data_IF_231984662421
#
_entry.id   IF_231984662421
#
_cell.length_a   1.000
_cell.length_b   1.000
_cell.length_c   1.000
_cell.angle_alpha   90.00
_cell.angle_beta   90.00
_cell.angle_gamma   90.00
#
_symmetry.space_group_name_H-M   'P 1'
#
loop_
_entity.id
_entity.type
_entity.pdbx_description
1 polymer ?
#
# COMPACT_ATOMS: atom_id res chain seq x y z
N UNK A 1 -11.28 -17.47 25.36
CA UNK A 1 -10.65 -16.47 24.94
C UNK A 1 -9.66 -16.08 24.65
N UNK A 2 -8.75 -16.13 23.60
CA UNK A 2 -7.35 -16.31 23.56
C UNK A 2 -7.35 -14.71 23.74
N UNK A 3 -6.66 -13.62 24.93
CA UNK A 3 -6.92 -12.40 24.80
C UNK A 3 -6.60 -11.44 23.49
N UNK A 4 -6.77 -11.00 23.12
CA UNK A 4 -6.98 -10.18 21.32
C UNK A 4 -5.28 -9.59 21.83
N UNK A 5 -4.42 -9.92 21.19
CA UNK A 5 -2.60 -8.98 21.27
C UNK A 5 -3.38 -7.47 20.64
N UNK A 6 -3.38 -6.36 21.68
CA UNK A 6 -3.37 -5.61 21.44
C UNK A 6 -2.66 -4.77 19.86
N UNK A 7 -2.95 -4.68 19.11
CA UNK A 7 -2.29 -4.29 17.78
C UNK A 7 -1.94 -2.61 17.49
N UNK A 8 -0.15 -2.47 17.68
CA UNK A 8 -0.41 -0.72 17.41
C UNK A 8 0.05 -0.68 15.78
N UNK A 9 -1.15 0.43 15.82
CA UNK A 9 -1.00 0.79 14.23
C UNK A 9 -0.54 2.06 14.05
N UNK A 10 0.59 2.48 13.32
CA UNK A 10 1.34 3.80 12.97
C UNK A 10 0.97 4.23 11.70
N UNK A 11 0.31 5.92 11.74
CA UNK A 11 -0.02 6.00 10.82
C UNK A 11 1.12 7.73 10.41
N UNK A 12 2.09 7.75 9.24
CA UNK A 12 2.58 8.44 9.10
C UNK A 12 1.67 9.27 8.62
N UNK A 13 1.54 10.81 8.71
CA UNK A 13 0.47 12.08 8.54
C UNK A 13 0.07 12.06 7.09
N UNK A 14 1.48 12.04 5.93
CA UNK A 14 1.52 12.50 5.02
C UNK A 14 1.93 13.90 4.38
N UNK A 15 1.28 14.14 3.56
CA UNK A 15 1.61 15.81 3.03
C UNK A 15 0.51 16.93 3.83
N UNK A 16 0.74 17.64 4.89
CA UNK A 16 -0.08 17.78 5.76
C UNK A 16 -0.49 19.00 5.19
N UNK A 17 -0.38 19.70 3.76
CA UNK A 17 -1.45 20.29 2.74
C UNK A 17 -2.34 19.74 1.94
N UNK A 18 -2.76 18.37 2.17
CA UNK A 18 -2.93 17.07 1.01
C UNK A 18 -4.20 16.96 2.07
N UNK A 19 -4.85 15.46 1.93
CA UNK A 19 -6.28 15.10 2.81
C UNK A 19 -5.85 14.17 3.58
N UNK A 20 -4.64 13.96 3.83
CA UNK A 20 -3.87 12.78 5.19
C UNK A 20 -4.75 13.10 6.44
N UNK A 21 -3.96 14.24 7.17
CA UNK A 21 -5.05 14.59 8.16
C UNK A 21 -6.52 14.48 8.19
N UNK A 22 -7.35 15.29 7.36
CA UNK A 22 -9.00 14.65 7.03
C UNK A 22 -8.91 13.10 7.21
N UNK A 23 -8.55 12.61 6.76
CA UNK A 23 -8.53 11.00 6.34
C UNK A 23 -8.27 10.50 8.35
N UNK A 24 -7.16 10.98 8.38
CA UNK A 24 -7.36 10.24 9.57
C UNK A 24 -8.03 10.80 11.11
N UNK A 25 -8.56 12.06 10.77
CA UNK A 25 -9.85 12.37 11.74
C UNK A 25 -10.90 12.23 11.54
N UNK A 26 -11.34 11.72 10.19
CA UNK A 26 -12.68 11.02 9.53
C UNK A 26 -12.90 9.24 10.22
N UNK A 27 -12.00 9.00 9.81
CA UNK A 27 -11.71 7.46 10.78
C UNK A 27 -11.59 7.76 11.89
N UNK A 28 -11.41 8.43 12.75
CA UNK A 28 -11.31 8.47 14.25
C UNK A 28 -12.63 8.51 14.92
N UNK A 29 -13.34 9.86 13.98
CA UNK A 29 -15.16 10.07 14.31
C UNK A 29 -15.49 9.12 14.15
N UNK A 30 -15.92 8.44 12.61
CA UNK A 30 -17.10 8.03 12.21
C UNK A 30 -16.91 6.52 12.04
N UNK A 31 -15.99 5.69 12.29
CA UNK A 31 -15.91 4.76 12.00
C UNK A 31 -15.57 3.88 13.85
N UNK A 32 -15.76 4.27 14.67
CA UNK A 32 -15.26 3.85 15.91
C UNK A 32 -14.23 3.10 16.07
N UNK A 33 -13.14 2.94 15.21
CA UNK A 33 -12.13 1.53 14.84
C UNK A 33 -11.58 1.50 15.50
N UNK A 34 -10.92 2.69 16.49
CA UNK A 34 -9.77 2.71 17.80
C UNK A 34 -10.39 1.64 19.28
N UNK A 35 -10.98 0.83 18.97
CA UNK A 35 -12.06 0.03 19.97
C UNK A 35 -10.90 -1.36 19.54
N UNK A 36 -10.36 -1.21 18.84
CA UNK A 36 -10.12 -2.60 18.21
C UNK A 36 -8.32 -2.34 18.00
N UNK A 37 -7.67 -1.56 18.42
CA UNK A 37 -6.35 -1.05 17.96
C UNK A 37 -5.60 0.01 18.57
N UNK A 38 -4.41 0.15 19.33
CA UNK A 38 -3.95 1.72 20.00
C UNK A 38 -2.98 2.37 18.33
N UNK A 39 -3.51 2.95 18.16
CA UNK A 39 -2.86 4.38 17.39
C UNK A 39 -2.59 5.10 17.60
N UNK A 40 -1.14 5.20 16.63
CA UNK A 40 0.09 6.26 16.95
C UNK A 40 0.10 6.99 15.84
N UNK A 41 0.14 8.54 15.94
CA UNK A 41 -0.13 9.14 14.55
C UNK A 41 1.44 10.03 14.80
N UNK A 42 1.76 9.97 13.92
CA UNK A 42 3.58 10.26 13.27
C UNK A 42 2.88 11.93 13.25
N UNK A 43 3.05 12.85 14.05
CA UNK A 43 2.38 14.07 13.51
C UNK A 43 3.12 15.44 14.42
N UNK A 44 2.71 16.18 15.16
CA UNK A 44 2.82 17.01 16.37
C UNK A 44 1.18 17.24 16.30
N UNK A 45 1.20 17.80 17.83
CA UNK A 45 -0.54 17.60 18.93
C UNK A 45 -0.67 19.15 17.92
N UNK A 46 -0.08 19.91 17.48
CA UNK A 46 -0.50 21.23 17.46
C UNK A 46 -1.12 21.16 15.74
N UNK A 47 -0.34 20.48 15.26
CA UNK A 47 -1.38 20.21 13.87
C UNK A 47 -2.32 19.44 14.02
N UNK A 48 -2.42 18.44 14.86
CA UNK A 48 -3.43 17.35 14.86
C UNK A 48 -4.98 18.67 15.59
N UNK A 49 -4.28 19.80 16.88
CA UNK A 49 -5.48 20.33 17.08
C UNK A 49 -5.55 21.64 16.01
N UNK A 50 -5.02 22.05 15.19
CA UNK A 50 -4.88 22.67 13.92
C UNK A 50 -6.43 22.39 13.10
N UNK A 51 -5.88 20.70 12.88
CA UNK A 51 -6.97 20.25 11.83
C UNK A 51 -8.50 20.03 12.50
N UNK A 52 -8.35 19.68 13.92
CA UNK A 52 -9.12 19.53 14.75
C UNK A 52 -10.09 20.58 14.88
N UNK A 53 -9.88 21.40 14.96
CA UNK A 53 -10.67 22.85 15.22
C UNK A 53 -10.91 23.52 13.22
N UNK A 54 -10.22 23.36 12.58
CA UNK A 54 -10.49 23.27 11.47
C UNK A 54 -11.80 22.51 10.94
N UNK A 55 -11.43 21.38 11.02
CA UNK A 55 -12.98 20.60 10.61
C UNK A 55 -13.83 20.26 11.44
N UNK A 56 -14.11 21.03 12.76
CA UNK A 56 -14.86 20.86 14.30
C UNK A 56 -14.86 19.22 14.39
N UNK A 57 -13.89 18.47 14.50
CA UNK A 57 -13.98 17.29 14.83
C UNK A 57 -13.93 16.80 16.54
N UNK A 58 -13.24 17.98 16.99
CA UNK A 58 -13.04 17.79 18.50
C UNK A 58 -12.99 15.93 19.05
N UNK A 59 -12.05 15.74 18.81
CA UNK A 59 -11.09 14.20 18.48
C UNK A 59 -9.84 14.60 19.96
N UNK A 60 -10.59 13.93 21.24
CA UNK A 60 -9.54 13.96 22.44
C UNK A 60 -8.01 12.78 21.96
N UNK A 61 -7.44 13.22 22.23
CA UNK A 61 -5.77 12.52 21.98
C UNK A 61 -4.48 12.41 23.20
N UNK A 62 -3.94 11.65 23.28
CA UNK A 62 -2.80 11.91 24.27
C UNK A 62 -1.82 12.08 23.61
N UNK A 63 -0.81 12.96 24.44
CA UNK A 63 0.23 13.61 23.23
C UNK A 63 1.17 12.57 23.87
N UNK A 64 2.08 12.38 23.05
CA UNK A 64 3.39 11.43 23.56
C UNK A 64 4.48 11.91 22.84
N UNK A 65 5.87 11.45 23.12
CA UNK A 65 7.29 12.17 23.36
C UNK A 65 7.99 10.49 22.67
N UNK A 66 7.16 9.38 23.15
CA UNK A 66 7.80 8.16 22.77
C UNK A 66 6.74 7.18 22.85
N UNK A 67 7.06 6.29 21.52
CA UNK A 67 6.06 5.12 21.42
C UNK A 67 5.46 4.47 22.64
N UNK A 68 6.08 4.39 23.48
CA UNK A 68 6.28 3.60 24.89
C UNK A 68 5.64 4.02 25.99
N UNK A 69 4.59 5.19 25.75
CA UNK A 69 3.75 6.14 26.59
C UNK A 69 2.61 6.19 25.81
N UNK A 70 2.66 5.23 24.36
CA UNK A 70 1.26 4.90 23.96
C UNK A 70 0.10 4.20 24.81
N UNK A 71 -0.91 4.50 24.74
CA UNK A 71 -1.78 4.58 26.23
C UNK A 71 -2.70 3.50 25.06
N UNK A 72 -3.23 2.21 25.35
CA UNK A 72 -3.65 1.32 24.65
C UNK A 72 -5.11 1.57 24.38
N UNK A 73 -5.58 0.86 23.31
CA UNK A 73 -6.99 1.07 22.40
C UNK A 73 -6.89 3.03 22.61
N UNK A 74 -5.81 3.74 22.49
CA UNK A 74 -6.49 4.98 22.56
C UNK A 74 -5.90 5.86 21.30
N UNK A 75 -6.38 7.28 21.58
CA UNK A 75 -4.90 7.74 20.28
C UNK A 75 -4.21 8.44 20.81
N UNK A 76 -3.01 8.34 19.83
CA UNK A 76 -2.17 9.01 20.38
C UNK A 76 -1.10 9.18 19.73
N UNK A 77 -0.77 10.79 19.91
CA UNK A 77 -0.20 11.54 18.66
C UNK A 77 1.12 12.17 19.27
N UNK A 78 2.52 10.95 17.96
CA UNK A 78 3.52 11.20 18.65
C UNK A 78 3.94 12.72 17.70
N UNK A 79 4.52 13.35 19.05
CA UNK A 79 5.53 14.15 18.14
C UNK A 79 7.00 14.42 17.50
N UNK A 80 6.28 14.00 16.40
CA UNK A 80 7.88 14.10 15.53
C UNK A 80 8.35 15.51 15.41
N UNK A 81 8.19 16.25 15.84
CA UNK A 81 8.48 17.78 16.01
C UNK A 81 7.62 18.48 16.70
N UNK A 82 8.26 20.06 17.05
CA UNK A 82 7.39 20.87 18.01
C UNK A 82 7.40 22.37 17.42
N UNK A 83 8.37 22.49 16.45
CA UNK A 83 7.86 23.92 15.35
C UNK A 83 6.33 24.25 15.08
N UNK A 84 6.28 25.18 14.95
CA UNK A 84 5.06 25.55 14.51
C UNK A 84 5.13 26.05 13.07
N UNK A 85 3.55 25.15 12.37
CA UNK A 85 3.63 25.47 10.76
C UNK A 85 2.66 26.09 10.20
N UNK A 86 2.83 26.60 8.83
CA UNK A 86 1.62 27.12 8.60
C UNK A 86 1.21 25.80 7.46
N UNK A 87 -0.20 25.53 7.99
CA UNK A 87 -0.67 24.71 6.84
C UNK A 87 -1.52 25.42 5.72
N UNK A 88 -1.16 25.42 4.08
CA UNK A 88 -1.70 25.70 3.23
C UNK A 88 -2.74 24.70 2.78
N UNK A 89 -3.66 24.28 2.93
CA UNK A 89 -4.28 23.56 2.05
C UNK A 89 -4.46 23.97 0.16
N UNK A 90 -4.05 22.57 -0.16
CA UNK A 90 -4.63 22.40 -1.76
C UNK A 90 -2.43 23.12 -2.19
N UNK A 91 -2.09 23.20 -1.74
CA UNK A 91 -0.63 24.15 -1.82
C UNK A 91 0.79 22.74 -1.76
N UNK A 92 1.31 22.28 -2.76
CA UNK A 92 2.49 21.88 -2.89
C UNK A 92 4.08 22.41 -1.75
N UNK A 93 3.78 22.60 -1.52
CA UNK A 93 5.07 23.50 -0.54
C UNK A 93 6.35 22.35 -0.06
N UNK A 94 7.51 22.84 -0.27
CA UNK A 94 8.52 22.06 -0.01
C UNK A 94 8.55 22.19 2.01
N UNK A 95 8.10 22.71 2.48
CA UNK A 95 7.57 22.86 4.21
C UNK A 95 6.96 21.34 4.46
N UNK A 96 5.76 21.42 3.60
CA UNK A 96 4.94 19.96 4.26
C UNK A 96 5.65 18.94 3.40
N UNK A 97 5.91 18.72 2.04
CA UNK A 97 6.79 18.05 2.11
C UNK A 97 8.22 17.24 3.26
N UNK A 98 8.65 18.04 3.74
CA UNK A 98 9.71 18.03 4.30
C UNK A 98 9.17 17.62 6.08
N UNK A 99 7.87 18.45 6.20
CA UNK A 99 7.33 17.23 7.54
C UNK A 99 6.78 15.80 6.99
N UNK A 100 6.20 16.14 6.07
CA UNK A 100 5.85 14.34 5.50
C UNK A 100 7.27 13.52 5.69
N UNK A 101 7.99 14.08 5.29
CA UNK A 101 9.58 13.05 5.39
C UNK A 101 9.52 12.52 6.66
N UNK A 102 9.62 13.19 7.43
CA UNK A 102 9.95 13.56 8.68
C UNK A 102 8.68 12.52 9.63
N UNK A 103 7.60 12.62 9.43
CA UNK A 103 6.51 11.85 9.72
C UNK A 103 7.11 10.45 9.29
N UNK A 104 7.15 10.03 7.93
CA UNK A 104 8.11 8.94 7.54
C UNK A 104 8.73 8.09 7.89
N UNK A 105 9.86 8.86 8.01
CA UNK A 105 11.20 8.52 8.49
C UNK A 105 11.27 8.10 9.84
N UNK A 106 10.32 8.79 10.93
CA UNK A 106 10.22 8.44 12.16
C UNK A 106 8.84 7.19 12.20
N UNK A 107 7.90 6.64 11.25
CA UNK A 107 7.14 5.59 11.33
C UNK A 107 7.66 4.54 10.84
N UNK A 108 8.68 4.37 10.21
CA UNK A 108 9.23 3.38 9.35
C UNK A 108 10.66 3.46 10.34
N UNK A 109 11.07 3.62 11.21
CA UNK A 109 12.05 3.49 12.15
C UNK A 109 11.70 2.55 13.05
N UNK A 110 10.25 2.88 13.44
CA UNK A 110 9.67 2.36 14.45
C UNK A 110 9.17 1.14 14.68
N UNK A 111 8.64 0.93 13.54
CA UNK A 111 8.18 -0.37 12.66
C UNK A 111 9.25 -0.99 12.35
N UNK A 112 10.43 -0.32 12.39
CA UNK A 112 11.49 -1.50 12.18
C UNK A 112 12.42 -2.41 13.26
N UNK A 113 11.95 -1.57 14.30
CA UNK A 113 12.10 -1.87 15.57
C UNK A 113 11.48 -2.24 16.54
N UNK A 114 10.11 -2.76 16.06
CA UNK A 114 8.89 -3.75 16.39
C UNK A 114 8.04 -2.36 17.54
N UNK A 115 8.53 -1.40 17.76
CA UNK A 115 7.59 -0.58 18.28
C UNK A 115 6.30 -0.13 17.45
N UNK A 116 6.29 -0.75 16.79
CA UNK A 116 4.80 -0.60 16.10
C UNK A 116 4.41 -2.04 15.49
N UNK A 117 3.11 -2.64 15.19
CA UNK A 117 2.79 -3.91 14.57
C UNK A 117 3.17 -3.68 12.88
N UNK A 118 2.08 -2.60 12.59
CA UNK A 118 2.28 -2.46 11.54
C UNK A 118 2.03 -0.78 10.88
N UNK A 119 2.08 -0.31 10.09
CA UNK A 119 2.30 1.06 9.51
C UNK A 119 1.12 1.24 8.28
N UNK A 120 0.58 2.29 8.15
CA UNK A 120 -0.43 2.77 7.54
C UNK A 120 0.05 4.26 7.16
N UNK A 121 0.43 4.27 5.44
CA UNK A 121 1.15 5.39 5.18
C UNK A 121 -0.08 6.22 4.38
N UNK A 122 0.20 7.73 5.05
CA UNK A 122 -0.78 8.65 4.14
C UNK A 122 -0.41 9.23 2.68
N UNK A 123 -0.94 9.86 2.06
CA UNK A 123 -0.01 10.69 0.87
C UNK A 123 0.80 11.86 1.11
N UNK A 124 1.76 11.73 0.27
CA UNK A 124 2.74 12.36 -0.09
C UNK A 124 2.91 12.86 -1.19
N UNK A 125 3.70 13.97 -1.62
CA UNK A 125 3.77 14.41 -2.79
C UNK A 125 5.34 14.18 -3.35
N UNK A 126 5.33 13.62 -4.46
CA UNK A 126 6.88 12.95 -4.95
C UNK A 126 7.80 14.10 -5.36
N UNK A 127 7.13 15.14 -5.61
CA UNK A 127 8.10 16.46 -5.73
C UNK A 127 8.38 17.26 -4.73
N UNK A 128 7.74 17.63 -3.33
CA UNK A 128 7.94 18.30 -3.11
C UNK A 128 9.23 17.76 -1.54
N UNK A 129 8.74 16.42 -1.72
CA UNK A 129 9.42 15.57 -0.62
C UNK A 129 11.37 15.17 -0.99
N UNK A 130 11.52 15.67 -2.34
CA UNK A 130 12.98 15.64 -2.61
C UNK A 130 13.33 16.89 -1.72
N UNK A 131 14.41 16.54 -1.43
CA UNK A 131 16.07 16.66 -0.57
C UNK A 131 16.79 16.53 -0.67
N UNK A 132 18.02 16.65 -0.35
CA UNK A 132 19.18 16.12 0.06
C UNK A 132 19.36 15.62 1.11
N UNK A 133 18.68 15.13 1.88
CA UNK A 133 18.73 14.46 2.23
C UNK A 133 16.95 13.01 2.08
N UNK A 134 16.53 13.12 1.43
CA UNK A 134 15.69 12.15 1.10
C UNK A 134 15.06 12.32 -0.81
N UNK A 135 16.29 11.42 -0.43
CA UNK A 135 16.45 11.05 -2.72
C UNK A 135 15.44 9.93 -3.12
N UNK A 136 14.42 9.35 -2.67
CA UNK A 136 13.32 8.49 -2.89
C UNK A 136 12.08 9.04 -4.13
N UNK A 137 11.74 8.43 -5.07
CA UNK A 137 10.80 8.46 -5.79
C UNK A 137 9.76 8.43 -4.95
N UNK A 138 9.40 8.15 -4.02
CA UNK A 138 8.03 7.24 -2.80
C UNK A 138 8.08 6.62 -1.65
N UNK A 139 6.73 6.22 -1.23
CA UNK A 139 7.04 5.93 -0.07
C UNK A 139 7.90 4.39 -0.47
N UNK A 140 7.56 3.56 -1.64
CA UNK A 140 7.74 2.30 -1.43
C UNK A 140 9.38 1.99 -1.61
N UNK A 141 9.88 2.52 -2.12
CA UNK A 141 11.33 2.51 -2.63
C UNK A 141 12.21 3.70 -1.28
N UNK A 142 11.66 3.87 -0.19
CA UNK A 142 12.15 4.60 0.95
C UNK A 142 11.94 3.78 1.58
N UNK A 143 10.99 2.59 1.95
CA UNK A 143 10.36 1.80 2.70
C UNK A 143 11.35 0.71 2.36
N UNK A 144 11.56 0.09 0.83
CA UNK A 144 12.23 -1.05 0.43
C UNK A 144 13.77 -0.88 0.58
N UNK A 145 14.53 0.21 1.21
CA UNK A 145 15.95 0.36 1.67
C UNK A 145 16.03 0.46 3.18
N UNK A 146 14.71 0.78 3.98
CA UNK A 146 14.47 0.66 5.11
C UNK A 146 14.41 -0.78 5.74
N UNK A 147 13.66 -1.46 5.35
CA UNK A 147 12.94 -2.90 5.82
C UNK A 147 13.82 -3.89 4.62
N UNK A 148 13.44 -5.35 5.37
CA UNK A 148 14.10 -6.36 4.97
C UNK A 148 13.23 -7.45 4.05
N UNK A 149 13.70 -7.61 2.79
CA UNK A 149 13.17 -8.25 2.11
C UNK A 149 13.23 -7.80 0.37
N UNK A 150 12.12 -8.11 -0.44
CA UNK A 150 11.81 -7.80 -1.68
C UNK A 150 10.88 -7.11 -2.18
N UNK A 151 10.79 -5.81 -2.02
CA UNK A 151 9.28 -5.40 -2.13
C UNK A 151 8.71 -5.52 -3.55
N UNK A 152 7.37 -5.56 -3.29
CA UNK A 152 6.41 -5.45 -4.86
C UNK A 152 5.37 -5.10 -4.27
N UNK A 153 5.05 -3.95 -4.88
CA UNK A 153 3.23 -3.25 -5.14
C UNK A 153 2.40 -4.26 -5.18
N UNK A 154 1.52 -4.42 -4.69
CA UNK A 154 0.26 -5.02 -4.62
C UNK A 154 -0.70 -4.63 -4.40
N UNK A 155 -1.85 -4.64 -5.35
CA UNK A 155 -3.16 -3.62 -5.58
C UNK A 155 -3.83 -4.75 -4.83
N UNK A 156 -4.60 -4.81 -3.46
CA UNK A 156 -5.76 -5.28 -2.88
C UNK A 156 -6.74 -4.88 -2.71
N UNK A 157 -7.81 -5.60 -2.95
CA UNK A 157 -9.10 -5.46 -2.46
C UNK A 157 -9.96 -6.83 -1.45
N UNK A 158 -10.86 -6.78 -1.41
CA UNK A 158 -12.18 -7.69 -1.68
C UNK A 158 -12.08 -8.79 -2.84
N UNK A 159 -12.45 -8.08 -3.60
CA UNK A 159 -12.62 -8.88 -5.27
C UNK A 159 -11.93 -9.02 -5.66
N UNK A 160 -10.21 -8.49 -5.80
CA UNK A 160 -9.39 -8.19 -7.03
C UNK A 160 -8.00 -8.58 -5.82
N UNK A 161 -7.02 -9.16 -6.50
CA UNK A 161 -5.96 -8.79 -6.02
C UNK A 161 -5.05 -8.15 -7.05
N UNK A 162 -4.05 -7.41 -7.30
CA UNK A 162 -3.00 -7.26 -8.90
C UNK A 162 -1.71 -7.29 -8.33
N UNK A 163 -0.89 -7.55 -8.67
CA UNK A 163 0.86 -8.01 -8.70
C UNK A 163 1.21 -7.18 -10.46
N UNK A 164 2.22 -6.63 -10.11
CA UNK A 164 3.04 -6.02 -11.46
C UNK A 164 4.49 -6.54 -11.99
N UNK A 165 4.31 -7.14 -12.96
CA UNK A 165 5.88 -7.25 -13.33
C UNK A 165 6.34 -6.08 -13.42
N UNK A 166 5.80 -4.97 -13.67
CA UNK A 166 7.16 -3.89 -14.25
C UNK A 166 5.61 -2.87 -13.39
N UNK A 167 6.58 -1.74 -12.81
CA UNK A 167 5.62 -0.76 -12.60
C UNK A 167 5.83 0.48 -12.92
N UNK A 168 7.04 1.30 -12.15
CA UNK A 168 7.18 2.77 -12.62
C UNK A 168 8.02 2.70 -13.60
N UNK A 169 7.43 2.14 -14.87
CA UNK A 169 8.66 1.95 -16.07
C UNK A 169 7.92 2.66 -17.07
N UNK A 170 9.00 3.77 -18.28
CA UNK A 170 8.09 3.88 -19.73
C UNK A 170 8.08 2.47 -20.21
N UNK A 171 6.43 2.76 -20.56
CA UNK A 171 5.98 1.98 -21.68
C UNK A 171 7.10 0.99 -22.57
N UNK A 172 8.24 1.97 -23.43
CA UNK A 172 8.85 1.64 -24.53
C UNK A 172 9.89 0.60 -23.90
N UNK A 173 10.36 0.60 -22.72
CA UNK A 173 11.05 -0.15 -21.45
C UNK A 173 10.43 -1.59 -20.89
N UNK A 174 9.21 -1.28 -20.87
CA UNK A 174 8.29 -2.67 -20.17
C UNK A 174 8.82 -4.15 -20.77
N UNK A 175 8.44 -4.32 -22.46
CA UNK A 175 9.39 -5.96 -23.19
C UNK A 175 10.52 -6.10 -22.84
N UNK A 176 11.62 -4.81 -22.92
CA UNK A 176 12.97 -5.09 -22.92
C UNK A 176 13.32 -5.95 -21.09
N UNK A 177 12.35 -5.68 -20.37
CA UNK A 177 12.40 -5.52 -18.61
C UNK A 177 11.96 -7.09 -18.18
N UNK A 178 11.02 -7.74 -18.95
CA UNK A 178 10.23 -8.86 -18.51
C UNK A 178 11.40 -9.95 -19.41
N UNK A 179 12.06 -10.98 -18.17
CA UNK A 179 12.50 -12.28 -18.52
C UNK A 179 11.92 -13.08 -16.97
N UNK A 180 12.51 -14.23 -17.68
CA UNK A 180 12.10 -15.65 -16.40
C UNK A 180 12.62 -15.44 -14.97
N UNK A 181 13.39 -14.59 -15.35
CA UNK A 181 14.10 -14.43 -13.67
C UNK A 181 13.56 -13.44 -13.00
N UNK A 182 12.49 -12.33 -13.85
CA UNK A 182 11.83 -11.41 -13.29
C UNK A 182 10.54 -11.91 -12.69
N UNK A 183 9.82 -12.75 -13.55
CA UNK A 183 8.78 -13.11 -13.50
C UNK A 183 8.51 -14.33 -12.21
N UNK A 184 9.76 -15.11 -12.23
CA UNK A 184 9.92 -16.12 -11.05
C UNK A 184 10.00 -15.24 -9.90
N UNK A 185 10.55 -14.53 -9.63
CA UNK A 185 11.00 -13.39 -8.48
C UNK A 185 9.36 -12.80 -8.17
N UNK A 186 8.31 -12.42 -9.20
CA UNK A 186 7.40 -11.26 -8.90
C UNK A 186 6.34 -12.40 -8.36
N UNK A 187 6.08 -14.00 -8.83
CA UNK A 187 5.52 -15.13 -8.85
C UNK A 187 5.22 -15.37 -7.25
N UNK A 188 6.80 -15.83 -7.02
CA UNK A 188 6.89 -16.41 -5.92
C UNK A 188 6.96 -15.26 -4.88
N UNK A 189 7.28 -14.26 -5.01
CA UNK A 189 6.46 -12.80 -3.78
C UNK A 189 5.44 -12.83 -4.04
N UNK A 190 4.71 -12.64 -4.37
CA UNK A 190 3.13 -13.03 -4.98
C UNK A 190 2.50 -14.38 -3.96
N UNK A 191 2.43 -15.52 -4.79
CA UNK A 191 2.49 -16.88 -4.13
C UNK A 191 2.93 -16.66 -2.73
N UNK A 192 3.85 -16.42 -1.93
CA UNK A 192 4.23 -16.33 -0.25
C UNK A 192 3.20 -15.22 -0.03
N UNK A 193 2.94 -14.00 -0.18
CA UNK A 193 2.19 -13.28 0.27
C UNK A 193 0.77 -13.89 0.26
N UNK A 194 0.56 -13.91 -0.63
CA UNK A 194 -1.39 -15.25 -0.44
C UNK A 194 -1.43 -16.08 0.36
N UNK A 195 -0.17 -16.64 0.84
CA UNK A 195 0.27 -17.89 1.85
C UNK A 195 -0.02 -17.40 2.64
N UNK A 196 0.71 -16.25 3.10
CA UNK A 196 1.25 -15.99 4.54
C UNK A 196 0.08 -14.59 4.98
N UNK A 197 0.01 -13.59 4.27
CA UNK A 197 -0.41 -12.42 4.52
C UNK A 197 -2.15 -12.79 4.16
N UNK A 198 -2.56 -13.58 3.73
CA UNK A 198 -3.79 -13.85 3.06
C UNK A 198 -4.57 -15.09 3.35
N UNK A 199 -3.70 -15.89 4.09
CA UNK A 199 -4.22 -17.38 4.86
C UNK A 199 -4.55 -18.43 3.47
N UNK A 200 -3.72 -18.48 2.29
CA UNK A 200 -4.74 -18.65 0.91
C UNK A 200 -3.53 -20.27 0.98
N UNK A 201 -4.01 -21.49 1.44
CA UNK A 201 -2.95 -22.09 1.10
C UNK A 201 -2.52 -22.78 -0.47
N UNK A 202 -3.28 -22.79 -1.30
CA UNK A 202 -3.34 -23.14 -2.53
C UNK A 202 -3.82 -22.30 -3.31
N UNK A 203 -3.26 -21.31 -3.45
CA UNK A 203 -3.38 -19.64 -4.62
C UNK A 203 -3.03 -19.96 -6.07
N UNK A 204 -4.47 -19.93 -7.12
CA UNK A 204 -4.79 -19.78 -7.75
C UNK A 204 -4.18 -18.37 -8.55
N UNK A 205 -2.63 -18.35 -9.37
CA UNK A 205 -2.78 -17.04 -9.85
C UNK A 205 -2.38 -16.94 -11.50
N UNK A 206 -3.25 -16.02 -12.27
CA UNK A 206 -3.40 -15.96 -13.30
C UNK A 206 -2.22 -14.87 -13.77
N UNK A 207 -1.34 -15.22 -14.94
CA UNK A 207 -0.56 -14.26 -15.31
C UNK A 207 -1.10 -13.55 -16.66
N UNK A 208 -1.33 -12.37 -17.23
CA UNK A 208 -1.61 -11.75 -18.15
C UNK A 208 -0.51 -11.93 -19.01
N UNK A 209 -0.96 -11.70 -20.46
CA UNK A 209 0.21 -11.83 -21.82
C UNK A 209 0.54 -10.07 -21.98
N UNK A 210 1.79 -9.97 -22.29
CA UNK A 210 2.69 -8.80 -22.57
C UNK A 210 1.93 -8.01 -23.75
N UNK A 211 1.52 -8.85 -25.48
CA UNK A 211 1.11 -8.52 -26.14
C UNK A 211 -0.40 -8.59 -26.11
N UNK A 212 -1.46 -7.89 -27.44
CA UNK A 212 -2.41 -7.95 -27.55
C UNK A 212 -2.79 -9.87 -28.00
N UNK A 213 -3.73 -10.20 -27.59
CA UNK A 213 -3.94 -11.78 -27.68
C UNK A 213 -2.82 -12.72 -27.50
N UNK A 214 -2.16 -12.18 -26.40
CA UNK A 214 -0.91 -13.10 -26.09
C UNK A 214 0.39 -13.19 -27.59
N UNK A 215 0.45 -12.68 -28.20
CA UNK A 215 1.32 -12.47 -29.19
C UNK A 215 0.59 -12.93 -30.69
N UNK A 216 -0.57 -13.61 -30.43
CA UNK A 216 -1.23 -14.58 -31.53
C UNK A 216 -0.03 -15.25 -33.08
N UNK A 217 0.48 -16.16 -31.86
CA UNK A 217 1.54 -17.35 -32.52
C UNK A 217 2.59 -16.75 -32.69
N UNK A 218 2.94 -15.63 -32.72
CA UNK A 218 4.63 -14.49 -32.99
C UNK A 218 3.90 -13.28 -34.17
N UNK A 219 2.51 -13.52 -34.64
CA UNK A 219 2.40 -12.34 -35.13
C UNK A 219 2.18 -10.77 -35.15
N UNK A 220 2.31 -10.53 -33.60
CA UNK A 220 1.99 -9.27 -33.00
C UNK A 220 2.71 -9.29 -32.03
N UNK A 221 3.66 -10.37 -31.40
CA UNK A 221 4.97 -10.83 -30.72
C UNK A 221 5.15 -11.74 -30.04
N UNK A 222 6.54 -11.88 -30.00
CA UNK A 222 6.79 -13.56 -29.35
C UNK A 222 7.04 -13.86 -28.19
N UNK A 223 7.57 -12.50 -27.44
CA UNK A 223 7.87 -12.23 -25.75
C UNK A 223 6.35 -13.71 -24.94
N UNK A 224 5.71 -13.62 -25.17
CA UNK A 224 4.64 -14.56 -24.79
C UNK A 224 4.84 -15.65 -24.62
N UNK A 225 5.41 -16.28 -25.84
CA UNK A 225 5.88 -17.48 -26.46
C UNK A 225 6.76 -18.20 -25.88
N UNK A 226 7.95 -17.29 -26.01
CA UNK A 226 9.25 -17.68 -25.87
C UNK A 226 9.76 -17.11 -24.33
N UNK A 227 9.14 -16.36 -23.59
CA UNK A 227 9.26 -15.65 -22.67
C UNK A 227 8.63 -16.24 -21.18
N UNK A 228 7.14 -15.79 -21.23
CA UNK A 228 5.85 -15.91 -20.55
C UNK A 228 5.60 -16.84 -20.58
N UNK A 229 5.15 -17.92 -21.66
CA UNK A 229 5.04 -19.26 -21.58
C UNK A 229 5.86 -20.12 -20.53
N UNK A 230 6.95 -20.12 -21.14
CA UNK A 230 7.52 -21.15 -20.83
C UNK A 230 8.04 -21.26 -19.18
N UNK A 231 8.43 -19.93 -18.42
CA UNK A 231 8.24 -19.40 -17.39
C UNK A 231 6.94 -19.75 -16.16
N UNK A 232 5.85 -19.59 -16.88
CA UNK A 232 4.01 -20.65 -16.24
C UNK A 232 4.73 -21.65 -16.64
N UNK A 233 5.06 -22.53 -17.37
CA UNK A 233 5.07 -24.01 -17.56
C UNK A 233 6.10 -24.43 -16.46
N UNK A 234 7.38 -24.02 -16.71
CA UNK A 234 8.33 -24.18 -15.62
C UNK A 234 7.38 -23.84 -13.59
N UNK A 235 6.98 -22.76 -13.59
CA UNK A 235 6.34 -23.04 -12.69
C UNK A 235 5.05 -24.13 -11.94
N UNK A 236 4.52 -24.45 -13.04
CA UNK A 236 3.53 -25.11 -12.91
C UNK A 236 4.02 -26.89 -12.60
N UNK A 237 5.34 -27.03 -12.94
CA UNK A 237 5.89 -27.97 -12.93
C UNK A 237 6.61 -28.08 -11.17
N UNK A 238 6.71 -27.17 -10.77
CA UNK A 238 6.91 -26.83 -9.58
C UNK A 238 6.29 -26.72 -8.73
N UNK A 239 5.02 -27.47 -8.67
CA UNK A 239 3.84 -27.28 -8.00
C UNK A 239 3.14 -26.20 -7.68
N UNK A 240 3.37 -25.00 -8.58
CA UNK A 240 2.53 -23.40 -8.37
C UNK A 240 1.05 -24.20 -9.05
N UNK A 241 0.02 -23.34 -8.74
CA UNK A 241 -1.11 -23.23 -9.41
C UNK A 241 -0.77 -21.87 -10.02
N UNK A 242 -0.45 -21.90 -11.18
CA UNK A 242 -0.33 -20.65 -12.31
C UNK A 242 -0.99 -20.40 -13.30
N UNK A 243 -1.89 -19.92 -14.02
CA UNK A 243 -2.16 -19.74 -14.89
C UNK A 243 -2.14 -19.04 -16.13
N UNK A 244 -2.38 -19.38 -17.43
CA UNK A 244 -1.90 -17.97 -18.78
C UNK A 244 -0.98 -18.27 -19.39
N UNK A 245 -0.37 -17.67 -20.39
CA UNK A 245 -0.48 -16.27 -20.65
C UNK A 245 -1.95 -15.67 -20.87
N UNK A 246 -2.68 -15.01 -20.19
CA UNK A 246 -3.82 -14.46 -20.91
C UNK A 246 -4.20 -12.99 -21.61
N UNK A 247 -5.10 -13.41 -22.69
CA UNK A 247 -5.11 -11.50 -23.16
C UNK A 247 -5.96 -11.09 -22.44
N UNK A 248 -5.48 -9.59 -21.53
CA UNK A 248 -6.23 -8.89 -21.02
C UNK A 248 -7.37 -8.19 -21.29
N UNK A 249 -7.45 -8.10 -22.19
CA UNK A 249 -8.95 -7.42 -22.56
C UNK A 249 -10.12 -8.60 -22.35
N UNK A 250 -9.77 -9.53 -22.57
CA UNK A 250 -10.58 -10.86 -22.99
C UNK A 250 -10.99 -11.07 -21.56
N UNK A 251 -9.64 -11.37 -21.14
CA UNK A 251 -9.36 -11.79 -19.21
C UNK A 251 -10.15 -10.96 -18.14
N UNK A 252 -10.29 -9.53 -18.57
CA UNK A 252 -11.46 -9.03 -17.73
C UNK A 252 -12.33 -8.47 -18.44
N UNK A 253 -13.19 -8.73 -19.48
CA UNK A 253 -13.61 -8.68 -20.18
C UNK A 253 -14.89 -9.40 -20.05
N UNK A 254 -14.10 -10.96 -19.86
CA UNK A 254 -15.13 -12.93 -19.80
C UNK A 254 -15.31 -12.37 -17.67
N UNK A 255 -15.00 -11.45 -17.18
CA UNK A 255 -14.94 -11.76 -15.86
C UNK A 255 -14.14 -13.11 -15.37
N UNK A 256 -12.74 -13.40 -16.42
CA UNK A 256 -12.11 -14.59 -15.59
C UNK A 256 -11.35 -14.34 -14.61
N UNK A 257 -11.12 -13.17 -13.82
CA UNK A 257 -10.10 -12.60 -12.62
C UNK A 257 -11.19 -13.11 -11.70
N UNK A 258 -12.56 -13.49 -11.45
CA UNK A 258 -13.23 -13.69 -10.51
C UNK A 258 -12.83 -15.55 -10.32
N UNK A 259 -11.93 -16.05 -11.11
CA UNK A 259 -11.39 -17.38 -10.31
C UNK A 259 -10.34 -17.72 -10.35
N UNK A 260 -9.51 -16.54 -10.12
CA UNK A 260 -8.09 -16.49 -9.21
C UNK A 260 -7.84 -15.89 -7.87
N UNK A 261 -7.12 -15.64 -7.11
CA UNK A 261 -6.59 -15.12 -5.76
C UNK A 261 -5.96 -13.97 -6.22
N UNK A 262 -5.01 -14.32 -7.19
CA UNK A 262 -4.37 -12.94 -7.79
C UNK A 262 -4.09 -13.15 -9.70
N UNK A 263 -4.00 -11.66 -9.42
CA UNK A 263 -3.34 -11.38 -11.04
C UNK A 263 -1.90 -10.52 -11.07
N UNK A 264 -1.51 -11.13 -12.21
CA UNK A 264 0.13 -10.88 -12.89
C UNK A 264 -0.36 -9.93 -13.60
N UNK A 265 -0.22 -8.68 -14.10
CA UNK A 265 -0.02 -7.70 -15.30
C UNK A 265 1.73 -7.70 -15.46
N UNK A 266 1.41 -7.51 -16.85
CA UNK A 266 2.75 -7.09 -17.34
C UNK A 266 3.51 -6.06 -16.78
N UNK A 267 2.61 -4.95 -16.94
CA UNK A 267 2.97 -2.97 -16.56
C UNK A 267 1.93 -2.35 -16.27
N UNK A 268 1.90 -1.60 -15.59
CA UNK A 268 1.22 -0.74 -14.25
C UNK A 268 0.07 -0.79 -15.12
N UNK A 269 -0.61 -0.09 -16.14
CA UNK A 269 -2.04 0.49 -16.51
C UNK A 269 -2.84 -0.80 -17.19
N UNK A 270 -1.63 -2.17 -17.69
CA UNK A 270 -2.59 -3.28 -17.77
C UNK A 270 -3.34 -3.90 -16.26
N UNK A 271 -2.50 -3.18 -15.42
CA UNK A 271 -3.03 -4.00 -13.93
C UNK A 271 -4.07 -3.03 -13.14
N UNK A 272 -3.91 -1.97 -13.27
CA UNK A 272 -4.44 -0.79 -12.43
C UNK A 272 -5.46 -0.16 -12.65
N UNK A 273 -5.25 0.15 -14.16
CA UNK A 273 -6.72 0.63 -14.81
C UNK A 273 -7.98 -0.51 -14.21
N UNK A 274 -7.94 -1.80 -15.05
CA UNK A 274 -9.49 -2.49 -14.80
C UNK A 274 -9.48 -2.68 -12.83
N UNK A 275 -8.11 -2.38 -12.25
CA UNK A 275 -7.99 -2.60 -10.84
C UNK A 275 -9.11 -1.55 -10.24
N UNK A 276 -8.56 -0.40 -10.17
CA UNK A 276 -9.64 1.12 -10.04
C UNK A 276 -10.89 1.00 -10.78
N UNK A 277 -10.72 0.35 -11.92
CA UNK A 277 -12.38 0.55 -12.15
C UNK A 277 -13.40 -0.49 -11.72
N UNK A 278 -12.95 -1.73 -11.38
CA UNK A 278 -13.46 -2.75 -10.67
C UNK A 278 -14.06 -2.40 -9.03
N UNK A 279 -13.04 -1.82 -8.71
CA UNK A 279 -12.84 -1.50 -7.18
C UNK A 279 -13.50 0.10 -6.44
N UNK A 280 -13.37 0.98 -7.48
CA UNK A 280 -14.36 1.53 -7.08
C UNK A 280 -13.70 2.40 -5.77
N UNK A 281 -12.29 2.93 -5.97
CA UNK A 281 -11.83 3.49 -4.81
C UNK A 281 -11.92 3.03 -3.50
N UNK A 282 -11.42 1.35 -3.28
CA UNK A 282 -11.87 0.72 -1.78
C UNK A 282 -10.50 0.31 -2.00
N UNK A 283 -9.39 0.31 -3.25
CA UNK A 283 -8.32 -0.26 -3.53
C UNK A 283 -7.56 0.46 -2.31
N UNK A 284 -6.72 -0.67 -2.37
CA UNK A 284 -5.15 -0.72 -0.97
C UNK A 284 -3.82 -1.10 -1.85
N UNK A 285 -2.88 -0.05 -1.58
CA UNK A 285 -1.49 -0.67 -1.92
C UNK A 285 -0.86 -1.28 -0.55
N UNK A 286 -0.76 -2.74 -1.12
CA UNK A 286 0.42 -3.32 -0.22
C UNK A 286 1.61 -3.38 -0.60
N UNK A 287 2.37 -3.24 0.38
CA UNK A 287 3.76 -3.80 0.19
C UNK A 287 4.07 -4.92 0.64
N UNK A 288 4.01 -6.06 -0.66
CA UNK A 288 4.29 -7.36 0.18
C UNK A 288 5.84 -7.69 -0.36
N UNK A 289 6.14 -8.58 0.36
CA UNK A 289 7.54 -9.43 -0.01
C UNK A 289 8.55 -8.54 1.53
N UNK A 290 8.02 -7.93 2.09
CA UNK A 290 8.55 -7.20 2.93
C UNK A 290 8.32 -8.25 4.72
N UNK A 291 9.76 -7.75 5.39
CA UNK A 291 9.44 -8.93 6.96
C UNK A 291 8.19 -7.65 7.51
N UNK A 292 8.11 -6.74 7.15
CA UNK A 292 7.19 -5.59 7.93
C UNK A 292 5.72 -5.59 7.23
N UNK A 293 5.09 -5.15 7.86
CA UNK A 293 3.76 -4.70 7.46
C UNK A 293 3.58 -3.45 6.55
N UNK A 294 3.59 -2.74 5.26
CA UNK A 294 2.90 -1.53 4.94
C UNK A 294 2.02 -1.56 4.36
N UNK A 295 1.24 -0.72 4.44
CA UNK A 295 -0.23 -0.39 3.81
C UNK A 295 -0.62 0.82 3.57
N UNK A 296 -1.38 1.03 2.14
CA UNK A 296 -1.71 2.79 1.76
C UNK A 296 -3.10 2.63 1.26
N UNK A 297 -3.59 3.72 1.32
CA UNK A 297 -4.85 4.08 0.49
C UNK A 297 -4.58 4.16 -1.26
N UNK A 298 -5.25 4.16 -1.96
CA UNK A 298 -5.16 3.97 -3.38
C UNK A 298 -5.41 5.22 -4.29
N UNK A 299 -4.89 6.67 -3.60
CA UNK A 299 -5.10 7.62 -3.69
C UNK A 299 -4.09 8.83 -3.69
N UNK A 300 -3.92 9.67 -4.48
CA UNK A 300 -2.56 10.46 -4.02
C UNK A 300 -3.18 11.67 -2.90
N UNK A 301 -2.00 13.22 -2.52
CA UNK A 301 -2.55 13.93 -2.06
C UNK A 301 -3.78 14.87 -2.38
N UNK A 302 -4.42 14.66 -2.93
CA UNK A 302 -6.15 15.40 -3.91
C UNK A 302 -5.82 16.70 -3.32
N UNK A 303 -4.65 17.67 -4.04
CA UNK A 303 -4.96 18.95 -3.07
C UNK A 303 -6.28 19.59 -3.30
N UNK A 304 -7.11 19.63 -4.55
CA UNK A 304 -8.36 20.11 -4.87
C UNK A 304 -9.16 20.06 -4.19
N UNK A 305 -9.40 18.86 -3.15
CA UNK A 305 -10.58 19.07 -2.40
C UNK A 305 -9.88 19.08 -0.68
N UNK A 306 -8.59 18.98 -0.35
CA UNK A 306 -8.19 19.47 1.01
C UNK A 306 -8.15 20.64 1.84
N UNK A 307 -8.46 20.57 2.61
CA UNK A 307 -9.31 21.86 3.88
C UNK A 307 -10.78 22.00 3.91
N UNK A 308 -11.35 20.82 2.74
CA UNK A 308 -12.65 20.83 2.50
C UNK A 308 -13.55 20.38 3.17
N UNK A 309 -13.51 19.36 4.25
CA UNK A 309 -14.17 18.42 4.77
C UNK A 309 -14.74 17.18 3.98
N UNK A 310 -14.57 17.24 2.86
CA UNK A 310 -15.22 16.16 2.04
C UNK A 310 -14.50 14.60 1.17
N UNK A 311 -13.19 14.94 1.51
CA UNK A 311 -12.25 13.33 1.74
C UNK A 311 -13.05 12.11 1.72
N UNK A 312 -13.46 11.16 1.10
CA UNK A 312 -13.68 9.86 1.01
C UNK A 312 -12.59 9.60 2.03
N UNK A 313 -13.33 8.17 3.54
CA UNK A 313 -12.40 7.91 4.13
C UNK A 313 -11.77 6.27 3.80
N UNK A 314 -13.29 5.86 2.60
CA UNK A 314 -13.32 4.37 2.44
C UNK A 314 -11.43 3.74 1.90
N UNK A 315 -10.70 3.90 1.26
CA UNK A 315 -9.75 3.37 1.24
C UNK A 315 -8.79 3.51 2.00
N UNK A 316 -8.76 4.40 2.84
CA UNK A 316 -8.09 4.37 4.47
C UNK A 316 -8.35 3.67 4.93
N UNK A 317 -9.92 3.47 5.07
CA UNK A 317 -10.21 2.43 6.03
C UNK A 317 -10.13 1.08 5.59
N UNK A 318 -10.35 0.73 4.35
CA UNK A 318 -10.07 -0.50 3.89
C UNK A 318 -8.13 -0.61 4.33
N UNK A 319 -6.99 0.04 4.24
CA UNK A 319 -5.77 0.03 4.33
C UNK A 319 -5.74 -0.48 5.68
N UNK A 320 -6.29 0.17 6.76
CA UNK A 320 -6.03 -0.14 7.76
C UNK A 320 -6.65 -1.40 8.57
N UNK A 321 -8.07 -2.02 7.90
CA UNK A 321 -8.41 -3.44 7.89
C UNK A 321 -7.68 -4.37 7.11
N UNK A 322 -7.42 -4.00 5.72
CA UNK A 322 -6.00 -5.04 5.38
C UNK A 322 -5.02 -5.39 6.37
N UNK A 323 -4.39 -4.06 7.04
CA UNK A 323 -3.00 -4.39 7.91
C UNK A 323 -3.47 -5.09 9.03
N UNK A 324 -4.48 -5.06 9.74
CA UNK A 324 -4.97 -5.97 10.91
C UNK A 324 -5.02 -7.02 10.09
N UNK A 325 -6.00 -7.57 9.44
CA UNK A 325 -5.93 -8.48 8.83
C UNK A 325 -4.52 -10.20 8.33
N UNK A 326 -3.66 -8.83 7.75
CA UNK A 326 -2.48 -9.14 7.25
C UNK A 326 -1.71 -10.04 8.83
N UNK A 327 -1.61 -8.73 9.91
CA UNK A 327 -0.68 -8.88 10.77
C UNK A 327 -1.53 -10.30 11.70
N UNK A 328 -2.93 -10.26 11.88
CA UNK A 328 -3.84 -11.53 12.23
C UNK A 328 -3.32 -13.22 11.42
N UNK A 329 -3.31 -12.67 10.02
CA UNK A 329 -3.15 -13.98 9.63
C UNK A 329 -0.99 -14.43 9.52
N UNK A 330 -0.44 -13.36 9.44
CA UNK A 330 0.90 -13.51 10.00
C UNK A 330 1.61 -14.45 11.16
N UNK A 331 0.96 -13.86 12.16
CA UNK A 331 0.56 -13.69 13.90
C UNK A 331 0.31 -15.71 13.81
N UNK A 332 -0.95 -16.01 13.07
CA UNK A 332 -1.25 -17.58 12.99
C UNK A 332 -0.68 -18.22 12.52
N UNK A 333 0.06 -18.15 11.35
CA UNK A 333 1.70 -18.91 10.82
C UNK A 333 2.57 -18.90 11.39
N UNK A 334 2.89 -18.27 12.42
CA UNK A 334 3.87 -18.58 13.41
C UNK A 334 3.89 -19.52 14.66
N UNK A 335 2.48 -20.16 14.45
CA UNK A 335 2.69 -21.13 15.74
C UNK A 335 2.31 -22.23 14.90
#
# INVERSE_FOLDING_TARGET
MLDKKNIRIGFSIGDLNGIGGELILKIIKERNLLKSFTSIIYASAKVINFLNNHFKYLINFNEINHVEQALPYEINVLNVWTEDIEIKFGEPTKESGKYAVLSLQSSVKDLRLNLIDVLVTLPINKHNIQSNKFNFPGHTDYISNELKGESLMFMVSKELKVGLLTDHVPINKVSSLINESLIYKKINIINNSLRMDFGISNPKVAVLGLNPHTGDNGVIGTEDDTIIRPAIDNLKKSGNLIFGPYSADSFFGSKQYQNYDAIVASYHDQGLIPFKTLTFGKGVNFTAGLDRIRTSPDHGTAYEIAGKGIANPESFEEAILTAIMIYENRESNNF
#
